data_IF_288483343925
#
_entry.id   IF_288483343925
#
_cell.length_a   1.000
_cell.length_b   1.000
_cell.length_c   1.000
_cell.angle_alpha   90.00
_cell.angle_beta   90.00
_cell.angle_gamma   90.00
#
_symmetry.space_group_name_H-M   'P 1'
#
loop_
_entity.id
_entity.type
_entity.pdbx_description
1 polymer ?
#
# COMPACT_ATOMS: atom_id res chain seq x y z
N UNK A 1 3.88 -15.37 -14.36
CA UNK A 1 3.12 -15.28 -13.79
C UNK A 1 2.45 -14.36 -12.64
N UNK A 2 1.04 -13.90 -12.44
CA UNK A 2 1.29 -13.51 -11.24
C UNK A 2 1.18 -13.14 -10.08
N UNK A 3 2.16 -12.39 -9.46
CA UNK A 3 2.03 -12.64 -7.99
C UNK A 3 0.81 -12.18 -7.23
N UNK A 4 -0.18 -12.53 -7.04
CA UNK A 4 -1.67 -12.24 -6.35
C UNK A 4 -1.00 -12.66 -4.44
N UNK A 5 -1.84 -11.38 -4.14
CA UNK A 5 -1.70 -11.14 -2.76
C UNK A 5 -2.71 -10.41 -1.72
N UNK A 6 -2.72 -10.75 -0.64
CA UNK A 6 -3.93 -10.12 0.09
C UNK A 6 -3.65 -9.23 1.11
N UNK A 7 -4.72 -8.09 1.52
CA UNK A 7 -4.05 -7.47 3.02
C UNK A 7 -4.81 -8.24 3.88
N UNK A 8 -4.18 -7.92 5.11
CA UNK A 8 -5.16 -8.23 6.51
C UNK A 8 -6.20 -7.49 6.76
N UNK A 9 -6.38 -6.76 6.22
CA UNK A 9 -7.77 -5.77 6.38
C UNK A 9 -8.46 -6.95 6.12
N UNK A 10 -8.93 -7.93 5.32
CA UNK A 10 -9.81 -8.58 5.03
C UNK A 10 -9.84 -9.62 6.31
N UNK A 11 -9.21 -9.73 7.70
CA UNK A 11 -9.67 -10.56 8.64
C UNK A 11 -9.30 -9.63 9.95
N UNK A 12 -8.26 -8.97 10.25
CA UNK A 12 -8.23 -7.54 11.04
C UNK A 12 -7.85 -6.34 10.90
N UNK A 13 -8.02 -5.25 12.18
CA UNK A 13 -7.82 -4.14 11.77
C UNK A 13 -6.36 -3.64 12.11
N UNK A 14 -6.03 -4.23 13.17
CA UNK A 14 -4.91 -4.34 13.88
C UNK A 14 -4.04 -5.35 14.54
N UNK A 15 -3.13 -5.76 13.05
CA UNK A 15 -2.23 -7.12 13.20
C UNK A 15 -1.52 -7.33 14.66
N UNK A 16 -1.77 -8.40 15.12
CA UNK A 16 -0.66 -8.68 16.43
C UNK A 16 -0.43 -10.26 16.29
N UNK A 17 -0.12 -11.00 17.75
CA UNK A 17 0.11 -12.14 18.16
C UNK A 17 -1.12 -12.76 17.88
N UNK A 18 -2.36 -12.23 17.79
CA UNK A 18 -3.65 -13.23 17.89
C UNK A 18 -3.72 -13.62 16.39
N UNK A 19 -3.32 -12.57 15.21
CA UNK A 19 -3.28 -12.64 13.73
C UNK A 19 -2.96 -13.45 13.11
N UNK A 20 -1.78 -14.33 14.22
CA UNK A 20 -0.66 -15.24 13.52
C UNK A 20 -1.54 -16.28 12.76
N UNK A 21 -3.16 -16.96 12.53
CA UNK A 21 -3.68 -17.92 11.84
C UNK A 21 -4.00 -17.29 10.39
N UNK A 22 -3.70 -15.83 10.50
CA UNK A 22 -4.24 -14.65 8.93
C UNK A 22 -2.98 -15.67 7.68
N UNK A 23 -1.56 -15.80 8.40
CA UNK A 23 -0.46 -16.30 7.77
C UNK A 23 -0.80 -17.44 7.06
N UNK A 24 -0.83 -18.56 7.24
CA UNK A 24 -1.56 -19.95 7.06
C UNK A 24 -2.62 -19.83 6.27
N UNK A 25 -3.57 -19.16 6.41
CA UNK A 25 -4.99 -18.91 5.90
C UNK A 25 -5.06 -18.12 4.65
N UNK A 26 -4.07 -17.35 4.67
CA UNK A 26 -3.96 -16.75 3.03
C UNK A 26 -3.43 -17.19 2.22
N UNK A 27 -2.15 -18.39 2.79
CA UNK A 27 -1.70 -19.05 1.48
C UNK A 27 -2.65 -20.25 1.19
N UNK A 28 -3.36 -20.80 1.74
CA UNK A 28 -4.28 -22.04 1.59
C UNK A 28 -5.24 -21.62 0.82
N UNK A 29 -6.05 -19.92 0.95
CA UNK A 29 -6.25 -19.64 -0.38
C UNK A 29 -6.13 -19.05 -1.55
N UNK A 30 -4.34 -19.68 -1.66
CA UNK A 30 -3.84 -19.29 -2.83
C UNK A 30 -2.98 -17.96 -3.18
N UNK A 31 -3.21 -17.25 -2.24
CA UNK A 31 -2.49 -16.19 -2.41
C UNK A 31 -0.95 -16.49 -1.76
N UNK A 32 0.16 -15.87 -2.73
CA UNK A 32 1.45 -15.39 -2.87
C UNK A 32 1.94 -14.82 -1.60
N UNK A 33 1.34 -13.49 -1.80
CA UNK A 33 2.19 -11.99 -1.10
C UNK A 33 0.81 -12.20 0.20
N UNK A 34 1.60 -11.65 1.56
CA UNK A 34 0.60 -10.95 2.14
C UNK A 34 0.85 -9.87 2.50
N UNK A 35 -0.08 -8.41 2.83
CA UNK A 35 0.31 -7.42 3.25
C UNK A 35 0.07 -7.22 4.18
N UNK A 36 0.68 -6.64 4.91
CA UNK A 36 0.42 -6.42 6.73
C UNK A 36 0.60 -4.75 7.11
N UNK A 37 -0.55 -4.33 7.67
CA UNK A 37 -0.71 -3.33 8.27
C UNK A 37 -0.21 -2.90 9.47
N UNK A 38 1.03 -1.63 9.51
CA UNK A 38 1.75 -1.52 10.66
C UNK A 38 1.87 -0.12 10.94
N UNK A 39 1.00 0.12 11.51
CA UNK A 39 0.94 1.85 12.34
C UNK A 39 1.89 1.88 13.09
N UNK A 40 2.34 0.94 14.32
CA UNK A 40 2.95 0.79 15.48
C UNK A 40 4.35 0.06 15.66
N UNK A 41 4.95 0.33 14.66
CA UNK A 41 6.38 -0.55 14.82
C UNK A 41 6.96 -0.56 15.99
N UNK A 42 7.09 -0.35 16.85
CA UNK A 42 7.74 -0.56 17.97
C UNK A 42 6.91 -1.62 18.62
N UNK A 43 6.10 -2.06 18.76
CA UNK A 43 4.97 -2.49 19.64
C UNK A 43 5.08 -4.21 18.63
N UNK A 44 5.14 -3.98 17.11
CA UNK A 44 4.86 -4.93 16.38
C UNK A 44 5.67 -6.22 16.48
N UNK A 45 4.98 -7.69 16.62
CA UNK A 45 5.45 -9.13 16.68
C UNK A 45 6.35 -9.32 15.64
N UNK A 46 7.40 -8.55 15.29
CA UNK A 46 8.15 -9.17 14.11
C UNK A 46 8.95 -10.47 14.18
N UNK A 47 9.15 -11.04 15.27
CA UNK A 47 9.91 -12.39 15.60
C UNK A 47 8.96 -13.31 15.07
N UNK A 48 7.63 -13.34 15.99
CA UNK A 48 6.57 -14.24 15.67
C UNK A 48 6.50 -14.09 14.33
N UNK A 49 6.10 -13.26 13.55
CA UNK A 49 5.34 -13.15 12.21
C UNK A 49 6.70 -13.89 11.36
N UNK A 50 7.86 -12.98 11.73
CA UNK A 50 8.81 -13.61 10.41
C UNK A 50 9.22 -15.36 10.53
N UNK A 51 9.02 -15.85 11.51
CA UNK A 51 8.94 -17.45 12.00
C UNK A 51 7.66 -18.06 11.37
N UNK A 52 6.45 -17.14 11.37
CA UNK A 52 5.60 -18.02 10.53
C UNK A 52 5.87 -17.32 9.64
N UNK A 53 5.75 -16.86 8.67
CA UNK A 53 5.96 -16.45 7.16
C UNK A 53 6.86 -17.20 6.28
N UNK A 54 8.19 -17.61 7.41
CA UNK A 54 8.90 -18.66 6.65
C UNK A 54 8.52 -20.03 6.98
N UNK A 55 7.85 -20.35 7.86
CA UNK A 55 7.32 -21.72 8.34
C UNK A 55 6.27 -21.79 7.01
N UNK A 56 5.59 -20.81 6.55
CA UNK A 56 4.50 -20.82 5.81
C UNK A 56 4.94 -20.75 4.00
N UNK A 57 6.14 -20.04 3.60
CA UNK A 57 6.32 -19.77 2.64
C UNK A 57 5.52 -19.39 1.64
N UNK A 58 4.83 -17.59 2.52
CA UNK A 58 4.33 -16.59 1.77
C UNK A 58 5.16 -15.44 2.05
N UNK A 59 5.02 -14.62 0.68
CA UNK A 59 6.22 -13.47 0.75
C UNK A 59 5.13 -12.25 1.31
N UNK A 60 6.06 -11.72 2.31
CA UNK A 60 5.33 -10.50 3.88
C UNK A 60 5.75 -9.55 2.79
N UNK A 61 4.81 -8.40 2.61
CA UNK A 61 4.74 -6.65 2.27
C UNK A 61 4.26 -6.30 3.67
N UNK A 62 4.86 -5.06 3.97
CA UNK A 62 3.96 -4.17 5.12
C UNK A 62 3.65 -2.87 4.04
N UNK A 63 2.20 -2.75 4.81
CA UNK A 63 1.63 -1.13 4.34
C UNK A 63 1.62 0.01 5.94
N UNK A 64 1.83 1.16 5.21
CA UNK A 64 1.38 2.00 6.87
C UNK A 64 0.69 3.33 6.34
N UNK A 65 0.34 3.86 7.18
CA UNK A 65 -0.34 5.40 6.85
C UNK A 65 0.55 5.90 7.78
N UNK A 66 0.95 7.22 7.58
CA UNK A 66 1.73 8.43 8.87
C UNK A 66 0.16 9.01 9.30
N UNK A 67 0.30 9.02 10.94
CA UNK A 67 -0.63 9.42 11.51
C UNK A 67 -0.55 10.92 12.06
N UNK A 68 -1.51 12.12 12.19
CA UNK A 68 -1.30 13.50 12.85
C UNK A 68 -0.09 13.59 13.62
N UNK A 69 0.12 12.58 14.47
CA UNK A 69 1.37 12.71 15.26
C UNK A 69 2.80 12.31 14.84
N UNK A 70 2.59 12.00 13.62
CA UNK A 70 3.91 11.54 12.74
C UNK A 70 3.74 11.93 11.32
N UNK A 71 2.94 13.05 11.30
CA UNK A 71 3.29 13.67 9.64
C UNK A 71 4.32 14.41 9.36
N UNK A 72 4.73 14.17 8.39
CA UNK A 72 6.17 14.65 7.89
C UNK A 72 5.82 15.97 7.18
N UNK A 73 4.58 16.46 7.02
CA UNK A 73 4.37 17.57 5.95
C UNK A 73 3.92 18.80 7.51
N UNK A 74 3.77 18.36 8.36
CA UNK A 74 3.57 18.85 9.63
C UNK A 74 4.95 20.25 9.98
N UNK A 75 3.43 21.53 10.45
CA UNK A 75 4.58 22.83 10.56
C UNK A 75 5.29 22.71 11.57
N UNK A 76 5.11 21.74 12.39
CA UNK A 76 5.98 21.36 13.76
C UNK A 76 7.02 20.11 13.47
N UNK A 77 8.29 20.84 13.83
CA UNK A 77 9.25 20.10 13.27
C UNK A 77 9.56 18.81 14.24
N UNK A 78 9.25 18.50 15.54
CA UNK A 78 8.46 17.98 16.32
C UNK A 78 7.95 16.41 16.17
N UNK A 79 7.37 16.95 15.46
CA UNK A 79 5.80 16.39 14.69
C UNK A 79 6.35 15.20 12.81
N UNK A 80 7.13 16.10 12.60
CA UNK A 80 8.13 16.02 11.43
C UNK A 80 9.22 14.92 11.66
N UNK A 81 9.98 14.89 12.72
CA UNK A 81 11.04 14.22 13.23
C UNK A 81 10.19 13.07 14.06
N UNK A 82 9.25 13.04 14.35
CA UNK A 82 8.48 11.40 15.03
C UNK A 82 7.85 10.59 13.46
N UNK A 83 7.93 11.10 12.60
CA UNK A 83 7.10 10.48 11.08
C UNK A 83 8.64 9.64 10.73
N UNK A 84 9.58 10.48 10.84
CA UNK A 84 10.97 10.04 10.37
C UNK A 84 11.48 8.92 11.10
N UNK A 85 11.64 9.27 12.40
CA UNK A 85 11.87 7.67 13.60
C UNK A 85 10.67 6.68 13.08
N UNK A 86 9.63 7.07 13.21
CA UNK A 86 8.62 5.50 12.84
C UNK A 86 8.75 4.99 11.87
N UNK A 87 9.01 5.61 10.75
CA UNK A 87 9.61 4.97 9.53
C UNK A 87 10.48 4.43 9.47
N UNK A 88 11.31 5.19 9.94
CA UNK A 88 13.01 4.05 10.00
C UNK A 88 12.71 2.91 11.06
N UNK A 89 12.02 3.67 11.79
CA UNK A 89 11.68 1.97 12.81
C UNK A 89 10.98 0.77 12.02
N UNK A 90 9.99 1.21 11.23
CA UNK A 90 9.42 0.22 10.44
C UNK A 90 10.42 -0.25 9.26
N UNK A 91 11.24 0.21 8.70
CA UNK A 91 12.67 0.17 8.19
C UNK A 91 13.21 -1.38 8.74
N UNK A 92 13.80 -1.09 10.06
CA UNK A 92 14.13 -2.29 10.22
C UNK A 92 12.56 -3.45 10.79
N UNK A 93 11.84 -3.12 11.17
CA UNK A 93 11.21 -4.19 10.97
C UNK A 93 11.38 -4.73 10.09
N UNK A 94 10.83 -4.48 8.72
CA UNK A 94 10.88 -4.85 7.46
C UNK A 94 12.45 -5.68 7.15
N UNK A 95 13.61 -4.83 7.38
CA UNK A 95 14.87 -6.05 7.56
C UNK A 95 14.78 -6.94 8.14
N UNK A 96 14.49 -6.82 9.49
CA UNK A 96 14.31 -8.58 10.14
C UNK A 96 12.93 -9.50 9.72
N UNK A 97 11.77 -8.82 9.37
CA UNK A 97 11.17 -9.39 8.70
C UNK A 97 11.76 -10.32 7.48
N UNK A 98 12.27 -9.52 6.45
CA UNK A 98 12.62 -10.32 5.14
C UNK A 98 11.66 -9.54 3.87
N UNK A 99 11.15 -8.68 4.76
CA UNK A 99 9.99 -7.75 3.39
C UNK A 99 10.57 -7.05 2.95
N UNK A 100 10.33 -6.90 1.51
CA UNK A 100 10.93 -6.17 0.38
C UNK A 100 10.49 -4.89 -0.26
N UNK A 101 9.11 -4.37 0.36
CA UNK A 101 8.42 -3.37 0.30
C UNK A 101 7.68 -3.05 1.50
N UNK A 102 7.85 -1.41 1.79
CA UNK A 102 6.75 -0.99 2.27
C UNK A 102 5.92 -0.22 1.57
N UNK A 103 4.61 -0.05 1.61
CA UNK A 103 3.60 0.43 0.83
C UNK A 103 3.06 1.30 1.56
N UNK A 104 2.31 1.91 1.48
CA UNK A 104 1.30 3.08 1.94
C UNK A 104 1.13 4.46 1.66
N UNK A 105 0.63 5.46 2.83
CA UNK A 105 0.81 6.41 2.71
C UNK A 105 1.81 7.31 3.71
N UNK A 106 3.33 6.68 3.03
CA UNK A 106 4.60 7.28 3.76
C UNK A 106 4.85 8.89 3.97
N UNK A 107 3.86 9.30 3.14
CA UNK A 107 4.54 11.00 2.74
C UNK A 107 3.97 12.07 2.99
N UNK A 108 3.21 11.59 3.94
CA UNK A 108 2.37 12.83 4.83
C UNK A 108 1.55 12.00 5.29
N UNK A 109 0.50 12.66 6.70
CA UNK A 109 -0.17 12.32 7.73
C UNK A 109 -1.72 12.13 6.80
N UNK A 110 -2.03 10.49 6.93
CA UNK A 110 -3.66 9.75 6.39
C UNK A 110 -4.24 10.82 6.85
N UNK A 111 -5.62 11.50 5.98
CA UNK A 111 -6.31 12.14 6.53
C UNK A 111 -6.30 13.56 7.07
N UNK A 112 -4.78 14.03 7.19
CA UNK A 112 -4.44 14.72 7.88
C UNK A 112 -4.97 16.27 6.37
N UNK A 113 -6.24 16.94 6.25
CA UNK A 113 -6.58 17.66 4.84
C UNK A 113 -6.42 19.15 5.68
N UNK A 114 -5.23 20.03 4.59
CA UNK A 114 -5.16 21.40 5.39
C UNK A 114 -6.15 22.49 4.80
N UNK A 115 -6.78 21.90 4.04
CA UNK A 115 -7.86 22.18 3.24
C UNK A 115 -7.56 23.47 2.21
N UNK A 116 -6.32 23.02 1.44
CA UNK A 116 -5.85 23.91 0.86
C UNK A 116 -5.35 23.21 0.10
N UNK A 117 -4.85 23.36 -1.51
CA UNK A 117 -3.48 22.61 -2.27
C UNK A 117 -2.47 22.93 -1.28
N UNK A 118 -1.76 21.57 -1.89
CA UNK A 118 -0.09 21.37 -1.03
C UNK A 118 0.93 22.59 -1.51
N UNK A 119 1.73 22.60 -0.45
CA UNK A 119 2.09 24.20 -0.40
C UNK A 119 3.86 23.47 -1.00
N UNK A 120 4.46 24.25 -1.50
CA UNK A 120 6.21 23.89 -2.03
C UNK A 120 6.94 23.72 -0.28
N UNK A 121 6.73 24.48 0.39
CA UNK A 121 7.21 24.10 1.66
C UNK A 121 7.14 22.69 2.22
N UNK A 122 5.58 22.31 2.00
CA UNK A 122 5.31 20.84 2.77
C UNK A 122 5.62 19.71 1.70
N UNK A 123 6.15 19.96 0.45
CA UNK A 123 6.60 19.28 -0.46
C UNK A 123 8.14 18.90 -0.21
N UNK A 124 8.54 20.15 0.43
CA UNK A 124 10.17 20.35 0.69
C UNK A 124 10.17 19.26 2.07
N UNK A 125 9.61 19.52 2.71
CA UNK A 125 9.39 18.53 3.92
C UNK A 125 9.44 17.04 3.77
N UNK A 126 8.11 17.26 2.71
CA UNK A 126 7.97 15.43 2.44
C UNK A 126 9.20 15.07 2.13
N UNK A 127 9.90 15.57 0.84
CA UNK A 127 10.97 14.59 0.40
C UNK A 127 12.21 14.83 0.73
N UNK A 128 12.78 15.87 2.33
CA UNK A 128 13.53 15.47 2.53
C UNK A 128 13.93 14.65 4.01
N UNK A 129 12.65 14.18 4.58
CA UNK A 129 11.54 13.27 5.13
C UNK A 129 12.28 11.96 4.36
N UNK A 130 11.45 11.80 3.36
CA UNK A 130 11.58 10.65 2.76
C UNK A 130 12.93 10.02 2.19
N UNK A 131 13.71 10.85 2.10
CA UNK A 131 15.46 10.66 1.92
C UNK A 131 16.12 10.23 2.38
N UNK A 132 15.93 10.94 3.66
CA UNK A 132 16.96 10.74 4.83
C UNK A 132 15.95 8.99 5.34
N UNK A 133 14.97 8.71 5.80
CA UNK A 133 14.58 7.31 5.50
C UNK A 133 14.95 6.54 4.32
N UNK A 134 14.51 6.85 3.13
CA UNK A 134 15.24 5.70 1.60
C UNK A 134 16.63 5.37 2.16
N UNK A 135 17.46 6.27 2.21
CA UNK A 135 19.00 6.31 2.98
C UNK A 135 18.91 5.42 3.70
N UNK A 136 18.45 5.27 5.06
CA UNK A 136 18.39 4.56 5.83
C UNK A 136 18.15 3.40 5.39
N UNK A 137 17.03 3.21 4.72
CA UNK A 137 16.64 1.85 4.03
C UNK A 137 17.84 1.35 3.51
N UNK A 138 18.34 1.56 1.93
CA UNK A 138 19.41 1.39 1.06
C UNK A 138 20.90 0.98 1.95
N UNK A 139 21.28 1.49 2.92
CA UNK A 139 22.13 0.98 4.03
C UNK A 139 21.85 -0.28 4.71
N UNK A 140 20.96 -1.08 4.93
CA UNK A 140 20.62 -1.85 5.57
C UNK A 140 19.94 -3.07 4.37
N UNK A 141 19.21 -2.54 3.41
CA UNK A 141 18.94 -3.68 2.76
C UNK A 141 18.93 -3.27 1.33
N UNK A 142 18.09 -4.12 0.29
CA UNK A 142 17.52 -3.84 -0.66
C UNK A 142 15.72 -3.10 -0.81
N UNK A 143 15.68 -2.82 -0.01
CA UNK A 143 14.02 -2.38 0.53
C UNK A 143 13.94 -1.29 -0.21
N UNK A 144 12.31 -1.33 -0.80
CA UNK A 144 11.83 -0.35 -1.86
C UNK A 144 10.64 -0.01 -0.49
N UNK A 145 10.33 1.33 -0.58
CA UNK A 145 9.89 2.10 0.13
C UNK A 145 8.62 2.84 -1.08
N UNK A 146 7.47 2.64 -1.44
CA UNK A 146 6.78 2.93 -2.11
C UNK A 146 5.58 4.03 -1.43
N UNK A 147 5.55 5.27 -2.31
CA UNK A 147 4.43 6.05 -1.93
C UNK A 147 2.74 5.81 -2.82
N UNK A 148 2.11 5.63 -1.60
CA UNK A 148 0.41 4.99 -2.75
C UNK A 148 0.05 6.64 -3.23
N UNK A 149 -0.33 6.99 -4.05
CA UNK A 149 -1.23 8.03 -4.66
C UNK A 149 -2.56 7.59 -4.01
N UNK A 150 -2.95 8.05 -3.45
CA UNK A 150 -4.80 8.16 -2.55
C UNK A 150 -5.34 9.71 -3.11
N UNK A 151 -6.69 8.93 -3.37
CA UNK A 151 -7.82 10.17 -3.87
C UNK A 151 -7.67 11.48 -3.03
N UNK A 152 -8.36 12.15 -3.47
CA UNK A 152 -8.29 14.17 -2.61
C UNK A 152 -8.99 13.87 -0.96
N UNK A 153 -9.84 12.98 -1.36
CA UNK A 153 -10.57 13.15 0.30
C UNK A 153 -9.41 12.49 1.48
N UNK A 154 -8.75 11.62 1.01
CA UNK A 154 -7.79 11.21 1.90
C UNK A 154 -6.75 11.86 2.18
N UNK A 155 -6.18 12.13 1.23
CA UNK A 155 -4.78 13.25 0.86
C UNK A 155 -5.01 14.35 -0.19
N UNK A 156 -4.29 15.84 0.15
CA UNK A 156 -4.12 16.86 -0.06
C UNK A 156 -3.16 16.81 -1.15
N UNK A 157 -2.14 15.63 -0.84
CA UNK A 157 -0.46 15.95 -1.12
C UNK A 157 -0.18 14.66 -2.45
N UNK A 158 -0.35 13.51 -2.96
CA UNK A 158 -0.46 12.88 -4.13
C UNK A 158 -1.88 12.34 -4.41
N UNK A 159 -1.83 12.59 -5.43
CA UNK A 159 -3.34 11.92 -5.85
C UNK A 159 -3.23 11.38 -7.27
N UNK A 160 -2.16 11.60 -8.09
CA UNK A 160 -1.70 10.85 -9.62
C UNK A 160 -0.57 10.47 -9.38
N UNK A 161 -0.18 9.34 -10.15
CA UNK A 161 0.77 9.13 -10.87
C UNK A 161 2.25 9.97 -11.40
N UNK A 162 1.49 10.77 -11.85
CA UNK A 162 2.52 11.80 -12.05
C UNK A 162 3.40 12.46 -11.52
N UNK A 163 2.82 13.19 -10.71
CA UNK A 163 3.08 13.60 -9.17
C UNK A 163 3.86 12.60 -8.17
N UNK A 164 3.30 11.51 -7.82
CA UNK A 164 4.15 10.54 -7.14
C UNK A 164 5.62 10.09 -7.75
N UNK A 165 5.68 10.32 -9.63
CA UNK A 165 6.69 10.02 -10.23
C UNK A 165 7.97 11.32 -10.38
N UNK A 166 7.18 12.51 -10.03
CA UNK A 166 8.13 13.49 -9.83
C UNK A 166 8.53 13.63 -8.62
N UNK A 167 8.19 13.03 -7.31
CA UNK A 167 8.37 13.23 -6.01
C UNK A 167 9.64 12.13 -5.85
N UNK A 168 9.33 10.55 -6.29
CA UNK A 168 10.09 9.43 -6.26
C UNK A 168 11.99 10.02 -7.07
N UNK A 169 11.58 11.34 -7.95
CA UNK A 169 12.76 11.71 -8.92
C UNK A 169 13.38 13.07 -7.67
N UNK A 170 12.82 13.38 -7.04
CA UNK A 170 13.13 14.08 -5.94
C UNK A 170 13.68 14.07 -5.39
N UNK A 171 12.95 12.72 -4.58
CA UNK A 171 13.95 12.12 -3.67
C UNK A 171 14.99 11.53 -4.06
N UNK A 172 15.35 10.96 -4.99
CA UNK A 172 16.63 11.02 -5.67
C UNK A 172 17.16 9.83 -5.19
N UNK A 173 16.81 8.46 -4.26
CA UNK A 173 17.85 7.88 -3.57
C UNK A 173 17.48 6.15 -4.41
N UNK A 174 16.76 5.95 -5.42
CA UNK A 174 16.38 5.10 -6.16
C UNK A 174 15.76 3.78 -5.72
N UNK A 175 15.37 3.87 -4.39
CA UNK A 175 14.63 2.97 -3.61
C UNK A 175 12.72 3.63 -3.71
N UNK A 176 13.11 4.32 -3.54
CA UNK A 176 11.52 4.95 -3.32
C UNK A 176 10.57 4.72 -4.96
N UNK A 177 9.53 4.24 -4.78
CA UNK A 177 8.80 3.98 -5.83
C UNK A 177 7.26 4.06 -5.87
N UNK A 178 6.36 4.19 -6.77
CA UNK A 178 5.20 4.82 -6.86
C UNK A 178 4.49 3.89 -6.51
N UNK A 179 3.36 3.25 -5.52
CA UNK A 179 2.40 2.65 -5.21
C UNK A 179 0.88 3.07 -5.50
N UNK A 180 0.31 2.47 -6.81
CA UNK A 180 -0.77 2.27 -7.23
C UNK A 180 -2.17 1.39 -6.85
N UNK A 181 -2.93 2.06 -6.08
CA UNK A 181 -4.12 1.77 -5.92
C UNK A 181 -5.40 1.95 -7.05
N UNK A 182 -6.16 0.99 -7.50
CA UNK A 182 -7.03 0.84 -8.34
C UNK A 182 -8.32 2.09 -7.64
N UNK A 183 -8.75 1.65 -6.66
CA UNK A 183 -9.59 2.42 -5.97
C UNK A 183 -9.34 3.60 -5.89
N UNK A 184 -8.22 4.21 -5.83
CA UNK A 184 -7.97 5.68 -5.66
C UNK A 184 -7.57 6.07 -7.39
N UNK A 185 -7.34 5.08 -8.23
CA UNK A 185 -6.93 5.75 -9.75
C UNK A 185 -8.41 6.12 -10.17
N UNK A 186 -9.26 5.37 -10.21
CA UNK A 186 -10.46 5.46 -10.67
C UNK A 186 -11.19 6.65 -10.85
N UNK A 187 -10.72 7.22 -9.23
CA UNK A 187 -11.13 8.79 -9.40
C UNK A 187 -10.00 9.76 -9.47
N UNK A 188 -8.99 9.97 -9.58
CA UNK A 188 -8.07 11.14 -10.01
C UNK A 188 -7.38 10.86 -11.19
N UNK A 189 -7.05 9.41 -11.80
CA UNK A 189 -6.43 9.31 -12.75
C UNK A 189 -7.88 9.14 -13.75
N UNK A 190 -6.96 10.02 -15.10
CA UNK A 190 -7.43 10.26 -16.40
C UNK A 190 -7.57 8.69 -17.38
N UNK A 191 -6.88 7.47 -17.14
CA UNK A 191 -6.45 6.86 -17.56
C UNK A 191 -5.80 5.52 -17.20
N UNK A 192 -6.02 4.71 -17.05
CA UNK A 192 -5.17 3.24 -15.96
C UNK A 192 -3.98 3.39 -17.01
N UNK A 193 -4.11 2.80 -17.78
CA UNK A 193 -2.82 2.99 -19.16
C UNK A 193 -2.02 4.03 -18.97
N UNK A 194 -2.42 5.30 -18.77
CA UNK A 194 -1.50 6.63 -18.58
C UNK A 194 -0.85 6.68 -17.40
N UNK A 195 -1.45 6.20 -16.22
CA UNK A 195 -0.66 6.64 -14.85
C UNK A 195 0.00 5.24 -14.98
N UNK A 196 -0.17 4.08 -15.25
CA UNK A 196 0.79 2.62 -15.24
C UNK A 196 2.52 2.67 -16.20
N UNK A 197 1.96 3.91 -17.66
CA UNK A 197 2.95 3.81 -18.28
C UNK A 197 4.06 5.49 -18.18
N UNK A 198 3.13 6.44 -17.00
CA UNK A 198 3.84 7.31 -16.64
C UNK A 198 5.15 6.73 -15.25
N UNK A 199 4.38 5.49 -14.93
CA UNK A 199 5.46 5.07 -13.15
C UNK A 199 6.65 4.11 -14.38
N UNK A 200 6.32 3.53 -15.09
CA UNK A 200 7.05 2.59 -16.13
C UNK A 200 7.53 1.78 -15.17
N UNK A 201 8.24 0.76 -15.64
CA UNK A 201 9.40 -0.26 -15.03
C UNK A 201 10.03 0.39 -13.83
N UNK A 202 10.41 1.59 -14.06
CA UNK A 202 11.66 2.33 -12.96
C UNK A 202 10.69 2.93 -12.00
N UNK A 203 9.23 3.30 -11.75
CA UNK A 203 8.87 3.94 -10.60
C UNK A 203 7.42 2.96 -10.00
N UNK A 204 7.22 2.11 -11.05
CA UNK A 204 6.22 1.60 -10.62
C UNK A 204 6.45 -0.16 -9.42
N UNK A 205 6.23 -0.06 -8.13
CA UNK A 205 7.04 -0.19 -7.14
C UNK A 205 5.74 -1.85 -6.51
N UNK A 206 4.77 -0.88 -6.54
CA UNK A 206 3.80 -1.93 -5.80
C UNK A 206 2.32 -1.29 -6.39
N UNK A 207 1.29 -2.85 -5.92
CA UNK A 207 -0.05 -2.18 -6.65
C UNK A 207 -1.08 -2.89 -5.40
N UNK A 208 -1.82 -2.34 -5.42
CA UNK A 208 -3.17 -2.08 -4.59
C UNK A 208 -4.55 -2.77 -5.52
N UNK A 209 -5.08 -4.10 -5.63
CA UNK A 209 -6.14 -4.27 -6.44
C UNK A 209 -7.38 -3.92 -5.41
N UNK A 210 -7.94 -3.66 -5.97
CA UNK A 210 -9.50 -2.63 -4.85
C UNK A 210 -10.52 -2.23 -5.81
N UNK A 211 -11.72 -2.70 -5.83
CA UNK A 211 -12.80 -2.24 -6.76
C UNK A 211 -12.99 -1.01 -6.87
N UNK A 212 -13.87 0.16 -7.35
CA UNK A 212 -14.32 0.92 -6.74
C UNK A 212 -15.04 1.70 -6.09
N UNK A 213 -15.58 0.53 -5.58
CA UNK A 213 -16.47 0.81 -4.20
C UNK A 213 -16.17 -0.21 -3.08
N UNK A 214 -14.34 -0.52 -3.24
CA UNK A 214 -13.71 -1.82 -2.23
C UNK A 214 -14.75 -2.68 -2.03
N UNK A 215 -15.58 -3.53 -2.83
CA UNK A 215 -15.98 -4.41 -3.12
C UNK A 215 -15.39 -5.59 -3.83
N UNK A 216 -16.13 -6.49 -4.14
CA UNK A 216 -15.66 -7.68 -4.81
C UNK A 216 -14.97 -7.51 -6.19
N UNK A 217 -13.13 -7.41 -6.53
CA UNK A 217 -12.62 -6.80 -7.49
C UNK A 217 -13.22 -7.88 -8.71
N UNK A 218 -13.53 -6.98 -9.94
CA UNK A 218 -13.82 -7.82 -11.63
C UNK A 218 -15.40 -7.23 -11.14
N UNK A 219 -15.96 -6.80 -10.01
CA UNK A 219 -17.92 -6.72 -9.76
C UNK A 219 -17.89 -5.68 -10.44
N UNK A 220 -17.42 -4.34 -10.34
CA UNK A 220 -17.49 -2.87 -10.42
C UNK A 220 -17.13 -2.44 -12.00
N UNK A 221 -16.71 -1.17 -11.53
CA UNK A 221 -16.22 -0.14 -12.55
C UNK A 221 -14.67 -0.50 -13.08
N UNK A 222 -13.83 -0.59 -12.08
CA UNK A 222 -12.12 -0.90 -12.38
C UNK A 222 -12.12 -1.27 -13.39
N UNK A 223 -11.63 -0.55 -14.66
CA UNK A 223 -10.58 -1.05 -16.04
C UNK A 223 -10.10 -2.60 -16.05
N UNK A 224 -10.46 -3.52 -15.75
CA UNK A 224 -9.15 -4.61 -15.15
C UNK A 224 -8.42 -4.92 -16.22
N UNK A 225 -9.01 -5.51 -17.58
CA UNK A 225 -8.59 -5.28 -18.60
C UNK A 225 -7.66 -4.53 -19.17
N UNK A 226 -7.69 -3.66 -19.01
CA UNK A 226 -6.76 -2.11 -19.98
C UNK A 226 -5.84 -2.15 -18.65
N UNK A 227 -5.86 -2.19 -17.24
CA UNK A 227 -4.81 -2.05 -16.22
C UNK A 227 -3.90 -3.03 -16.33
N UNK A 228 -4.91 -4.52 -16.58
CA UNK A 228 -3.71 -5.84 -16.59
C UNK A 228 -2.90 -5.52 -17.84
N UNK A 229 -2.90 -4.94 -18.99
CA UNK A 229 -2.60 -4.96 -20.24
C UNK A 229 -2.02 -4.07 -20.11
N UNK A 230 -2.09 -2.93 -18.98
CA UNK A 230 -0.56 -1.72 -19.22
C UNK A 230 0.34 -2.55 -18.55
N UNK A 231 0.46 -3.13 -17.35
CA UNK A 231 1.00 -3.67 -16.43
C UNK A 231 2.03 -4.52 -17.30
N UNK A 232 1.66 -5.27 -17.80
CA UNK A 232 2.30 -6.44 -18.82
C UNK A 232 2.76 -5.71 -19.43
N UNK A 233 2.47 -4.48 -20.51
CA UNK A 233 3.25 -3.92 -21.21
C UNK A 233 4.37 -3.22 -20.55
N UNK A 234 4.25 -2.53 -19.09
CA UNK A 234 5.52 -1.91 -18.57
C UNK A 234 6.85 -3.01 -18.33
N UNK A 235 6.40 -4.66 -18.28
CA UNK A 235 6.85 -5.05 -17.48
C UNK A 235 6.78 -5.38 -15.76
N UNK A 236 5.78 -5.37 -15.49
CA UNK A 236 5.62 -5.19 -14.20
C UNK A 236 5.54 -6.82 -13.78
N UNK A 237 6.33 -7.27 -12.48
CA UNK A 237 6.39 -8.90 -12.33
C UNK A 237 6.27 -8.73 -10.64
N UNK A 238 5.90 -7.04 -9.73
CA UNK A 238 5.80 -7.41 -8.75
C UNK A 238 4.13 -7.66 -7.84
N UNK A 239 4.33 -7.55 -6.58
CA UNK A 239 3.18 -8.08 -6.11
C UNK A 239 1.97 -7.10 -6.33
N UNK A 240 0.56 -7.62 -6.79
CA UNK A 240 -0.44 -7.47 -6.82
C UNK A 240 -1.56 -7.91 -5.43
N UNK A 241 -2.34 -6.81 -4.92
CA UNK A 241 -2.61 -7.40 -3.42
C UNK A 241 -3.95 -6.67 -3.67
N UNK A 242 -4.63 -7.81 -2.90
CA UNK A 242 -6.74 -7.75 -3.08
C UNK A 242 -6.43 -6.44 -1.41
N UNK A 243 -6.82 -5.50 -1.74
CA UNK A 243 -7.21 -4.60 -0.40
C UNK A 243 -8.34 -4.55 -0.81
N UNK A 244 -9.56 -5.07 0.59
CA UNK A 244 -10.28 -3.99 1.31
C UNK A 244 -10.77 -4.83 2.24
N UNK A 245 -11.85 -4.73 3.34
CA UNK A 245 -12.21 -4.55 4.37
C UNK A 245 -13.20 -4.88 4.95
N UNK A 246 -12.75 -6.27 6.24
CA UNK A 246 -14.66 -6.62 6.46
C UNK A 246 -15.47 -5.85 6.97
N UNK A 247 -16.85 -6.17 6.39
CA UNK A 247 -17.86 -5.29 6.62
C UNK A 247 -18.34 -5.15 8.40
N UNK A 248 -17.64 -6.22 9.19
CA UNK A 248 -17.82 -6.53 10.71
C UNK A 248 -16.72 -5.41 11.38
N UNK A 249 -15.87 -4.88 10.35
CA UNK A 249 -15.28 -3.57 11.48
C UNK A 249 -15.78 -2.35 11.69
N UNK A 250 -16.09 -2.08 12.83
CA UNK A 250 -16.93 -0.45 12.30
C UNK A 250 -15.89 0.32 12.38
N UNK A 251 -14.85 -0.03 13.29
CA UNK A 251 -13.88 1.67 13.21
C UNK A 251 -12.92 1.66 11.69
N UNK A 252 -12.66 0.47 11.47
CA UNK A 252 -12.44 0.31 9.97
C UNK A 252 -12.86 0.95 8.68
N UNK A 253 -14.57 0.44 8.70
CA UNK A 253 -15.39 0.47 7.77
C UNK A 253 -15.73 2.34 8.12
N UNK A 254 -15.18 2.63 9.39
CA UNK A 254 -15.79 4.45 9.14
C UNK A 254 -14.65 5.15 9.20
N UNK A 255 -13.41 4.77 9.05
CA UNK A 255 -11.99 5.16 8.02
C UNK A 255 -12.43 5.38 7.08
N UNK A 256 -12.42 4.39 6.57
CA UNK A 256 -12.80 3.77 5.07
C UNK A 256 -14.39 4.25 4.28
N UNK A 257 -15.23 4.93 5.04
CA UNK A 257 -16.16 5.54 4.92
C UNK A 257 -17.12 4.17 3.70
N UNK A 258 -17.15 3.00 4.43
CA UNK A 258 -17.88 1.78 4.23
C UNK A 258 -19.16 1.81 4.90
N UNK A 259 -20.12 2.13 4.29
CA UNK A 259 -21.55 2.25 4.97
C UNK A 259 -22.49 1.16 4.60
N UNK A 260 -22.11 0.24 3.68
CA UNK A 260 -22.72 -0.75 3.56
C UNK A 260 -21.92 -2.43 3.48
N UNK A 261 -22.64 -3.71 2.98
CA UNK A 261 -21.80 -4.78 2.89
C UNK A 261 -22.12 -5.22 1.44
N UNK A 262 -20.66 -5.34 0.91
CA UNK A 262 -20.34 -5.34 -0.01
C UNK A 262 -19.96 -7.08 -0.51
N UNK A 263 -19.63 -7.81 0.46
CA UNK A 263 -19.74 -9.30 0.12
C UNK A 263 -20.37 -10.17 2.06
N UNK A 264 -20.51 -11.31 1.58
CA UNK A 264 -20.67 -12.30 2.80
C UNK A 264 -19.99 -11.90 4.11
N UNK A 265 -18.43 -11.86 3.67
CA UNK A 265 -17.58 -11.91 4.72
C UNK A 265 -16.13 -11.17 3.93
N UNK A 266 -15.22 -11.01 4.50
CA UNK A 266 -13.69 -10.35 3.79
C UNK A 266 -13.36 -11.33 3.52
N UNK A 267 -13.68 -12.60 3.99
CA UNK A 267 -12.95 -13.80 3.03
C UNK A 267 -13.29 -14.32 1.87
N UNK A 268 -14.64 -14.21 1.66
CA UNK A 268 -15.30 -14.25 0.36
C UNK A 268 -15.29 -12.99 -0.04
N UNK A 269 -14.88 -11.84 -0.34
CA UNK A 269 -14.49 -10.89 -0.88
C UNK A 269 -13.12 -11.20 -1.76
N UNK A 270 -12.46 -11.70 -0.96
CA UNK A 270 -10.74 -11.97 -1.14
C UNK A 270 -10.80 -13.21 -1.81
N UNK A 271 -11.33 -14.47 -1.33
CA UNK A 271 -11.70 -15.32 -2.54
C UNK A 271 -12.24 -15.50 -3.76
N UNK A 272 -13.31 -14.64 -4.00
CA UNK A 272 -14.39 -14.65 -5.11
C UNK A 272 -13.46 -13.49 -5.89
N UNK A 273 -12.67 -12.18 -5.25
CA UNK A 273 -11.89 -11.75 -5.93
C UNK A 273 -10.75 -12.15 -7.15
N UNK A 274 -10.15 -12.66 -6.08
CA UNK A 274 -8.72 -13.96 -6.40
C UNK A 274 -9.23 -14.72 -7.33
N UNK A 275 -10.22 -15.41 -7.64
CA UNK A 275 -11.03 -16.10 -8.96
C UNK A 275 -11.15 -15.23 -9.90
N UNK A 276 -11.72 -13.88 -9.78
CA UNK A 276 -12.19 -13.09 -10.88
C UNK A 276 -10.93 -12.49 -11.75
N UNK A 277 -9.95 -11.91 -11.04
CA UNK A 277 -8.70 -11.48 -11.32
C UNK A 277 -8.30 -12.30 -12.20
N UNK A 278 -7.65 -13.65 -11.52
CA UNK A 278 -7.37 -14.78 -12.42
C UNK A 278 -7.53 -14.91 -13.67
N UNK A 279 -8.71 -15.00 -13.82
CA UNK A 279 -9.76 -14.93 -14.85
C UNK A 279 -9.40 -13.62 -15.88
N UNK A 280 -9.43 -12.75 -15.96
CA UNK A 280 -9.32 -11.56 -16.48
C UNK A 280 -8.02 -10.99 -16.83
N UNK A 281 -7.22 -11.65 -15.95
CA UNK A 281 -5.60 -11.42 -15.92
C UNK A 281 -4.82 -12.83 -17.05
N UNK A 282 -5.62 -13.59 -17.46
CA UNK A 282 -5.50 -14.98 -18.05
C UNK A 282 -5.96 -14.61 -19.60
N UNK A 283 -7.03 -13.54 -20.05
CA UNK A 283 -7.33 -13.01 -21.53
C UNK A 283 -6.43 -12.09 -21.83
N UNK A 284 -5.29 -11.31 -21.01
CA UNK A 284 -4.75 -10.73 -21.63
C UNK A 284 -3.00 -10.63 -21.37
#
# INVERSE_FOLDING_TARGET
MYNFGVSTFIWTENFSVKDLWIIPKAKDLGFETLDIFIVHPETFPTAEVKAKVAEVGIEPVTITTLTKETNVISPDPNIRAAGVKSLKKLVDVNVELGSKIIGGVTYAGWGCLSGKPRTEQEWEWSVTAMREVAQYAKNKSDLVITVETVNRFESHFLNIAEDAVRYCKQVGTGNVKVHLDSFHMIREETSFTGAVNTCGKEYLGYIHLCENNRGIPGTGLVPWKEFFTALKGVGYTGPMVIESFDPGFEELNRLCAIWRKFADSGEALAVEGLRNLKAIAAEV
#
